data_IF_765741685110
#
_entry.id   IF_765741685110
#
_cell.length_a   1.000
_cell.length_b   1.000
_cell.length_c   1.000
_cell.angle_alpha   90.00
_cell.angle_beta   90.00
_cell.angle_gamma   90.00
#
_symmetry.space_group_name_H-M   'P 1'
#
loop_
_entity.id
_entity.type
_entity.pdbx_description
1 polymer ?
#
# COMPACT_ATOMS: atom_id res chain seq x y z
N UNK A 1 11.83 13.62 4.46
CA UNK A 1 11.51 12.11 4.87
C UNK A 1 11.35 11.32 3.39
N UNK A 2 10.64 11.55 3.20
CA UNK A 2 10.33 10.83 1.94
C UNK A 2 11.16 11.06 0.70
N UNK A 3 12.13 11.86 0.28
CA UNK A 3 13.17 12.06 -0.68
C UNK A 3 14.69 10.79 0.55
N UNK A 4 14.03 11.02 1.96
CA UNK A 4 15.04 9.44 2.26
C UNK A 4 14.42 8.23 2.22
N UNK A 5 13.28 8.10 2.01
CA UNK A 5 12.62 6.99 1.85
C UNK A 5 13.30 5.98 0.36
N UNK A 6 12.66 7.58 -0.56
CA UNK A 6 13.06 6.48 -1.57
C UNK A 6 14.48 6.45 -2.38
N UNK A 7 15.20 7.25 -1.67
CA UNK A 7 16.67 7.33 -1.63
C UNK A 7 17.45 6.36 -1.42
N UNK A 8 16.99 5.58 -0.64
CA UNK A 8 17.33 4.75 0.37
C UNK A 8 16.89 2.97 -0.52
N UNK A 9 15.66 3.25 -1.16
CA UNK A 9 14.90 2.15 -1.82
C UNK A 9 15.70 1.28 -3.06
N UNK A 10 15.74 0.07 -3.46
CA UNK A 10 16.44 -0.27 -4.28
C UNK A 10 14.74 -0.90 -5.03
N UNK A 11 14.94 -0.61 -6.00
CA UNK A 11 13.70 -1.26 -7.13
C UNK A 11 13.70 -2.29 -7.61
N UNK A 12 13.12 -3.27 -7.46
CA UNK A 12 13.33 -4.63 -8.85
C UNK A 12 12.90 -4.67 -9.44
N UNK A 13 13.35 -5.21 -11.05
CA UNK A 13 13.47 -4.92 -12.07
C UNK A 13 13.14 -3.84 -12.72
N UNK A 14 13.01 -3.48 -13.68
CA UNK A 14 12.97 -2.35 -14.73
C UNK A 14 11.62 -1.37 -14.81
N UNK A 15 11.01 -2.19 -14.35
CA UNK A 15 9.38 -1.07 -14.14
C UNK A 15 9.54 -0.68 -13.34
N UNK A 16 9.61 -0.87 -11.48
CA UNK A 16 9.73 -0.09 -10.61
C UNK A 16 10.88 0.57 -10.33
N UNK A 17 11.88 0.45 -11.36
CA UNK A 17 12.71 1.31 -11.25
C UNK A 17 12.46 1.99 -11.98
N UNK A 18 12.14 2.29 -13.12
CA UNK A 18 11.06 3.45 -13.64
C UNK A 18 9.83 4.10 -12.87
N UNK A 19 9.14 3.19 -12.35
CA UNK A 19 8.56 4.09 -11.30
C UNK A 19 8.71 4.96 -10.52
N UNK A 20 10.15 4.05 -9.66
CA UNK A 20 10.64 5.11 -8.37
C UNK A 20 11.79 5.87 -9.02
N UNK A 21 12.05 6.00 -10.22
CA UNK A 21 12.57 7.48 -10.89
C UNK A 21 11.76 8.61 -10.53
N UNK A 22 10.44 8.44 -11.32
CA UNK A 22 9.48 9.33 -11.55
C UNK A 22 9.72 9.97 -10.08
N UNK A 23 9.22 9.06 -9.38
CA UNK A 23 8.86 9.63 -7.44
C UNK A 23 9.74 10.33 -6.86
N UNK A 24 10.86 9.73 -7.71
CA UNK A 24 12.44 10.67 -7.16
C UNK A 24 12.29 12.01 -7.34
N UNK A 25 11.98 11.83 -8.62
CA UNK A 25 12.21 13.29 -9.65
C UNK A 25 10.83 14.48 -9.21
N UNK A 26 9.61 13.59 -8.78
CA UNK A 26 8.40 14.41 -8.32
C UNK A 26 8.26 15.05 -6.65
N UNK A 27 8.83 13.73 -5.84
CA UNK A 27 9.18 14.52 -5.03
C UNK A 27 9.96 15.30 -4.47
N UNK A 28 11.27 15.45 -5.68
CA UNK A 28 11.96 16.54 -5.58
C UNK A 28 11.63 18.16 -5.93
N UNK A 29 11.03 17.95 -6.79
CA UNK A 29 10.27 19.19 -7.68
C UNK A 29 9.46 19.68 -7.01
N UNK A 30 8.77 18.98 -6.27
CA UNK A 30 7.07 19.86 -5.44
C UNK A 30 7.16 19.92 -4.11
N UNK A 31 6.96 20.89 -3.32
CA UNK A 31 6.69 21.66 -1.95
C UNK A 31 5.99 20.58 -1.04
N UNK A 32 4.76 19.84 -1.42
CA UNK A 32 3.99 19.12 -1.36
C UNK A 32 3.31 18.17 -1.82
N UNK A 33 4.39 17.25 -2.30
CA UNK A 33 4.08 16.09 -2.63
C UNK A 33 2.83 14.85 -2.12
N UNK A 34 2.53 15.09 -1.10
CA UNK A 34 1.31 14.58 -0.36
C UNK A 34 0.01 15.16 -0.77
N UNK A 35 -0.36 16.68 -1.57
CA UNK A 35 -1.97 16.85 -1.57
C UNK A 35 -2.35 16.24 -3.35
N UNK A 36 -3.36 16.16 -2.36
CA UNK A 36 -4.29 15.52 -3.38
C UNK A 36 -4.54 16.82 -4.65
N UNK A 37 -4.02 17.68 -4.77
CA UNK A 37 -4.18 18.60 -5.83
C UNK A 37 -2.49 18.57 -6.37
N UNK A 38 -1.94 17.90 -6.02
CA UNK A 38 -0.96 17.56 -6.67
C UNK A 38 -0.60 17.08 -8.17
N UNK A 39 -0.73 17.37 -8.73
CA UNK A 39 -0.62 16.48 -10.59
C UNK A 39 0.26 16.67 -11.21
N UNK A 40 0.81 15.69 -12.10
CA UNK A 40 -0.20 14.27 -12.12
C UNK A 40 -0.40 13.15 -11.30
N UNK A 41 1.09 13.15 -10.46
CA UNK A 41 0.80 12.09 -9.47
C UNK A 41 0.96 12.65 -7.95
N UNK A 42 0.50 12.45 -6.96
CA UNK A 42 0.97 12.80 -5.92
C UNK A 42 1.22 11.56 -5.13
N UNK A 43 1.56 11.65 -3.60
CA UNK A 43 2.02 10.11 -2.94
C UNK A 43 0.89 9.77 -2.09
N UNK A 44 0.83 8.35 -1.64
CA UNK A 44 0.36 7.31 -0.80
C UNK A 44 1.00 6.59 -0.28
N UNK A 45 0.56 6.20 1.24
CA UNK A 45 0.92 5.00 1.99
C UNK A 45 -0.05 4.17 2.06
N UNK A 46 0.37 2.48 1.81
CA UNK A 46 -0.39 1.64 1.82
C UNK A 46 0.62 0.25 2.46
N UNK A 47 -0.49 -0.50 3.12
CA UNK A 47 0.04 -1.98 3.46
C UNK A 47 -0.57 -3.27 3.10
N UNK A 48 0.06 -3.99 2.78
CA UNK A 48 -0.11 -5.69 3.03
C UNK A 48 0.08 -5.73 4.28
N UNK A 49 -1.31 -6.09 4.84
CA UNK A 49 -1.41 -6.80 6.28
C UNK A 49 -1.05 -8.03 5.96
N UNK A 50 -0.31 -8.53 6.68
CA UNK A 50 0.32 -10.37 7.03
C UNK A 50 -0.15 -10.82 8.38
N UNK A 51 -0.23 -11.50 8.17
CA UNK A 51 -0.79 -12.90 9.59
C UNK A 51 0.61 -14.00 9.33
N UNK A 52 2.09 -13.72 10.14
CA UNK A 52 3.29 -14.69 9.39
C UNK A 52 3.09 -16.04 10.11
N UNK A 53 2.32 -16.27 11.41
CA UNK A 53 2.05 -17.59 11.85
C UNK A 53 1.18 -18.37 10.76
N UNK A 54 -0.12 -18.25 10.64
CA UNK A 54 -0.69 -18.98 9.45
C UNK A 54 -0.42 -18.42 8.07
N UNK A 55 0.58 -17.87 7.87
CA UNK A 55 1.10 -17.33 5.97
C UNK A 55 0.33 -17.03 5.30
N UNK A 56 -0.88 -15.50 5.54
CA UNK A 56 -1.87 -14.97 5.29
C UNK A 56 -1.63 -13.97 4.82
N UNK A 57 -2.13 -13.04 4.16
CA UNK A 57 -2.47 -11.65 3.33
C UNK A 57 -4.12 -10.99 3.65
N UNK A 58 -4.15 -10.19 4.23
CA UNK A 58 -5.17 -9.26 4.21
C UNK A 58 -5.87 -8.43 3.12
N UNK A 59 -6.69 -8.92 2.46
CA UNK A 59 -7.38 -8.10 1.28
C UNK A 59 -8.77 -7.19 1.53
N UNK A 60 -8.92 -6.35 1.16
CA UNK A 60 -9.98 -5.59 1.59
C UNK A 60 -10.90 -5.33 0.07
N UNK A 61 -12.03 -5.58 -0.12
CA UNK A 61 -12.63 -5.28 -1.04
C UNK A 61 -12.92 -3.49 -0.83
N UNK A 62 -12.30 -3.18 -2.18
CA UNK A 62 -12.39 -1.48 -2.55
C UNK A 62 -13.36 -1.15 -3.58
N UNK A 63 -14.48 -0.89 -2.84
CA UNK A 63 -15.93 -0.42 -3.27
C UNK A 63 -15.51 0.65 -4.44
N UNK A 64 -15.21 2.05 -4.41
CA UNK A 64 -14.83 2.63 -5.55
C UNK A 64 -13.95 1.96 -6.80
N UNK A 65 -12.90 0.59 -6.78
CA UNK A 65 -12.55 0.18 -7.48
C UNK A 65 -13.15 -1.05 -8.19
N UNK A 66 -14.17 -1.77 -7.55
CA UNK A 66 -14.67 -3.67 -7.68
C UNK A 66 -13.51 -4.24 -7.74
N UNK A 67 -12.57 -4.17 -6.73
CA UNK A 67 -11.62 -5.33 -6.21
C UNK A 67 -11.02 -5.23 -5.52
N UNK A 68 -10.61 -6.29 -4.97
CA UNK A 68 -10.01 -6.26 -3.78
C UNK A 68 -8.48 -6.07 -4.00
N UNK A 69 -7.95 -5.22 -2.76
CA UNK A 69 -6.85 -4.30 -2.76
C UNK A 69 -5.88 -4.76 -1.24
N UNK A 70 -4.86 -4.33 -1.12
CA UNK A 70 -4.35 -4.06 0.06
C UNK A 70 -5.14 -2.82 0.94
N UNK A 71 -4.85 -2.54 2.19
CA UNK A 71 -5.32 -1.30 2.60
C UNK A 71 -4.65 -0.09 2.28
N UNK A 72 -4.85 1.18 2.84
CA UNK A 72 -4.02 2.36 2.61
C UNK A 72 -4.52 3.53 1.29
N UNK A 73 -4.49 4.57 2.05
CA UNK A 73 -4.64 6.03 1.48
C UNK A 73 -3.88 6.68 1.49
N UNK A 74 -4.39 8.24 1.42
CA UNK A 74 -3.75 9.31 1.58
C UNK A 74 -3.19 10.09 2.61
N UNK A 75 -2.11 10.81 2.97
CA UNK A 75 -1.78 11.20 3.69
C UNK A 75 -3.13 12.53 4.63
N UNK A 76 -3.17 12.84 5.79
CA UNK A 76 -3.56 13.69 6.37
C UNK A 76 -2.95 15.16 6.27
N UNK A 77 -3.70 15.85 6.44
CA UNK A 77 -2.74 17.70 6.43
C UNK A 77 -2.11 17.41 7.37
N UNK A 78 -0.90 17.48 6.97
CA UNK A 78 0.88 17.53 8.17
C UNK A 78 1.47 16.29 7.76
N UNK A 79 0.97 15.30 7.40
CA UNK A 79 1.68 14.09 7.30
C UNK A 79 2.73 14.04 6.50
N UNK A 80 3.70 13.33 6.94
CA UNK A 80 4.73 13.28 5.72
C UNK A 80 5.69 11.70 5.55
N UNK A 81 4.91 11.27 6.12
CA UNK A 81 5.78 9.92 6.86
C UNK A 81 4.71 8.78 6.40
N UNK A 82 4.94 7.93 5.09
CA UNK A 82 4.43 7.21 4.56
C UNK A 82 4.19 5.60 5.77
N UNK A 83 5.36 5.33 6.35
CA UNK A 83 5.10 4.62 6.99
C UNK A 83 4.02 4.60 8.11
N UNK A 84 3.62 5.76 8.67
CA UNK A 84 3.24 6.07 9.47
C UNK A 84 1.70 6.31 8.80
N UNK A 85 1.81 6.91 7.62
CA UNK A 85 0.29 6.80 6.99
C UNK A 85 -0.20 5.79 6.37
N UNK A 86 0.95 4.98 6.24
CA UNK A 86 0.25 3.14 6.16
C UNK A 86 -0.08 2.24 7.15
N UNK A 87 0.51 2.76 8.27
CA UNK A 87 -0.45 2.42 9.74
C UNK A 87 -1.59 2.89 9.95
N UNK A 88 -1.76 4.08 9.91
CA UNK A 88 -2.99 4.85 10.45
C UNK A 88 -4.12 3.90 9.49
N UNK A 89 -3.98 4.47 8.44
CA UNK A 89 -4.88 3.74 7.36
C UNK A 89 -4.88 2.26 7.44
N UNK A 90 -4.29 1.33 7.57
CA UNK A 90 -4.41 0.22 8.16
C UNK A 90 -5.46 -0.03 9.38
N UNK A 91 -5.09 0.35 10.39
CA UNK A 91 -5.95 0.61 11.81
C UNK A 91 -7.43 1.13 11.46
N UNK A 92 -7.24 1.87 10.53
CA UNK A 92 -8.73 2.63 10.29
C UNK A 92 -9.56 1.58 9.30
N UNK A 93 -8.64 0.93 8.52
CA UNK A 93 -9.77 0.20 7.06
C UNK A 93 -9.70 -1.04 7.52
N UNK A 94 -8.80 -1.88 9.08
CA UNK A 94 -9.00 -3.23 9.34
C UNK A 94 -9.62 -2.98 10.85
N UNK A 95 -9.43 -2.20 11.87
CA UNK A 95 -9.55 -2.43 13.54
C UNK A 95 -8.76 -2.92 14.01
N UNK A 96 -7.64 -3.12 13.80
CA UNK A 96 -6.56 -4.03 13.73
C UNK A 96 -5.58 -2.70 14.84
N UNK A 97 -5.69 -3.11 15.86
CA UNK A 97 -4.90 -1.96 17.02
C UNK A 97 -3.35 -2.40 17.63
N UNK A 98 -2.88 -3.58 17.08
CA UNK A 98 -1.55 -4.42 17.31
C UNK A 98 -0.57 -4.40 16.00
N UNK A 99 -0.90 -3.88 14.83
CA UNK A 99 -0.12 -3.83 13.81
C UNK A 99 1.16 -2.87 14.24
N UNK A 100 1.96 -3.70 13.67
CA UNK A 100 3.68 -3.71 13.65
C UNK A 100 4.11 -3.91 11.90
N UNK A 101 5.39 -2.89 12.08
CA UNK A 101 6.11 -3.15 10.25
C UNK A 101 6.88 -4.90 10.65
N UNK A 102 6.44 -5.30 9.03
CA UNK A 102 7.43 -6.38 9.30
C UNK A 102 7.72 -6.92 8.05
N UNK A 103 9.20 -7.50 8.04
CA UNK A 103 9.70 -7.80 8.67
C UNK A 103 10.67 -6.68 9.59
N UNK A 104 10.41 -5.26 9.15
CA UNK A 104 10.93 -4.14 9.27
C UNK A 104 10.00 -3.24 9.05
N UNK A 105 10.71 -2.31 9.32
CA UNK A 105 10.40 -0.59 8.80
C UNK A 105 10.49 -0.05 7.86
N UNK A 106 10.92 -1.09 6.68
CA UNK A 106 11.55 -0.74 5.30
C UNK A 106 10.30 -0.94 4.47
N UNK A 107 10.56 0.05 3.57
CA UNK A 107 9.74 0.25 2.23
C UNK A 107 9.84 -0.87 1.38
N UNK A 108 8.36 -2.01 1.26
CA UNK A 108 8.37 -3.35 0.70
C UNK A 108 8.48 -3.26 -0.82
N UNK A 109 7.59 -2.10 -1.39
CA UNK A 109 7.65 -1.91 -2.82
C UNK A 109 6.69 -0.47 -3.43
N UNK A 110 7.55 0.00 -4.30
CA UNK A 110 7.11 1.45 -4.42
C UNK A 110 6.25 1.12 -5.95
N UNK A 111 4.80 1.80 -6.51
CA UNK A 111 4.14 1.69 -7.48
C UNK A 111 4.00 2.87 -8.06
N UNK A 112 3.55 3.30 -9.40
CA UNK A 112 2.78 4.37 -9.80
C UNK A 112 1.46 3.80 -10.26
N UNK A 113 0.45 4.11 -9.39
CA UNK A 113 -0.91 3.29 -9.58
C UNK A 113 -1.83 4.29 -10.46
N UNK A 114 -2.02 3.86 -11.78
CA UNK A 114 -3.01 4.76 -12.49
C UNK A 114 -4.43 5.08 -11.97
N UNK A 115 -5.08 6.01 -11.90
CA UNK A 115 -6.20 6.42 -11.09
C UNK A 115 -7.64 7.25 -12.15
N UNK A 116 -8.38 6.36 -12.23
CA UNK A 116 -9.20 6.59 -13.39
C UNK A 116 -10.10 7.81 -12.91
N UNK A 117 -11.03 8.83 -14.01
CA UNK A 117 -11.14 9.75 -13.35
C UNK A 117 -12.77 9.54 -12.95
N UNK A 118 -13.17 10.35 -11.70
CA UNK A 118 -14.72 9.62 -11.01
C UNK A 118 -15.38 10.98 -10.35
N UNK A 119 -16.48 11.16 -10.99
CA UNK A 119 -16.73 12.48 -9.95
C UNK A 119 -16.27 13.74 -10.50
N UNK A 120 -15.94 14.55 -9.66
CA UNK A 120 -15.31 15.99 -10.03
C UNK A 120 -13.44 15.44 -9.71
N UNK A 121 -13.13 14.20 -9.70
CA UNK A 121 -11.74 13.93 -9.65
C UNK A 121 -10.85 13.42 -10.84
N UNK A 122 -10.12 14.34 -11.84
CA UNK A 122 -9.60 14.41 -12.38
C UNK A 122 -9.16 12.95 -12.35
N UNK A 123 -8.72 12.48 -13.62
CA UNK A 123 -7.65 11.13 -14.17
C UNK A 123 -6.19 11.85 -13.25
N UNK A 124 -5.35 10.63 -12.50
CA UNK A 124 -3.98 11.09 -11.89
C UNK A 124 -3.34 9.81 -11.75
N UNK A 125 -2.30 10.10 -11.08
CA UNK A 125 -1.61 8.80 -10.43
C UNK A 125 -1.80 8.59 -9.36
N UNK A 126 -1.21 7.93 -7.93
CA UNK A 126 -0.50 8.00 -7.11
C UNK A 126 1.26 6.81 -7.14
N UNK A 127 2.03 7.57 -6.73
CA UNK A 127 3.10 7.22 -6.08
C UNK A 127 2.72 6.39 -4.71
N UNK A 128 2.26 5.10 -5.03
CA UNK A 128 2.11 4.41 -3.70
C UNK A 128 3.13 3.69 -3.19
N UNK A 129 3.24 3.53 -1.80
CA UNK A 129 4.31 3.08 -0.96
C UNK A 129 4.29 2.47 -0.01
N UNK A 130 4.52 0.81 -0.17
CA UNK A 130 3.84 0.10 0.39
C UNK A 130 4.92 -0.38 1.40
N UNK A 131 4.51 -0.80 2.51
CA UNK A 131 4.79 -1.45 3.26
C UNK A 131 4.12 -2.89 3.85
N UNK A 132 4.95 -3.64 4.90
CA UNK A 132 4.26 -4.65 5.24
C UNK A 132 4.02 -4.59 6.58
N UNK A 133 2.75 -4.73 7.22
CA UNK A 133 2.52 -5.05 8.73
C UNK A 133 2.00 -6.21 9.11
N UNK A 134 2.82 -6.73 10.43
CA UNK A 134 1.94 -7.34 10.66
C UNK A 134 1.09 -7.58 12.11
N UNK A 135 0.09 -8.08 12.27
CA UNK A 135 -0.93 -8.44 13.41
C UNK A 135 -0.49 -9.97 13.99
N UNK A 136 -0.79 -10.15 15.76
CA UNK A 136 -0.69 -11.28 16.40
C UNK A 136 -2.26 -11.90 16.61
N UNK A 137 -3.41 -10.81 16.16
CA UNK A 137 -4.67 -10.78 15.82
C UNK A 137 -5.05 -10.41 15.44
N UNK A 138 -5.36 -12.19 14.38
CA UNK A 138 -6.17 -12.37 12.82
C UNK A 138 -7.38 -12.14 13.00
N UNK A 139 -8.15 -12.33 13.96
CA UNK A 139 -9.59 -12.71 14.50
C UNK A 139 -9.86 -10.79 14.51
N UNK A 140 -9.54 -10.32 15.28
CA UNK A 140 -9.90 -9.02 16.02
C UNK A 140 -10.28 -8.11 14.45
N UNK A 141 -10.08 -8.89 13.58
CA UNK A 141 -10.65 -7.74 11.90
C UNK A 141 -12.06 -7.28 12.08
N UNK A 142 -12.05 -5.47 12.15
CA UNK A 142 -13.36 -4.88 11.73
C UNK A 142 -13.41 -3.87 10.68
N UNK A 143 -13.71 -4.29 9.73
CA UNK A 143 -14.18 -3.56 8.61
C UNK A 143 -14.68 -1.98 9.02
N UNK A 144 -13.52 -1.02 8.80
CA UNK A 144 -14.66 0.53 8.99
C UNK A 144 -15.65 0.82 8.05
N UNK A 145 -16.14 0.04 7.08
CA UNK A 145 -16.85 -0.26 6.06
C UNK A 145 -17.77 -1.19 5.87
N UNK A 146 -19.23 -1.58 6.60
CA UNK A 146 -19.70 -3.26 6.13
C UNK A 146 -19.11 -3.72 4.29
N UNK A 147 -19.58 -2.41 3.39
CA UNK A 147 -19.24 -2.82 2.08
C UNK A 147 -18.08 -2.93 1.62
N UNK A 148 -17.21 -2.82 2.70
CA UNK A 148 -15.65 -2.88 2.35
C UNK A 148 -15.32 -3.83 3.28
N UNK A 149 -15.56 -5.58 3.08
CA UNK A 149 -15.51 -6.92 3.71
C UNK A 149 -13.62 -7.12 3.67
N UNK A 150 -13.42 -7.60 4.55
CA UNK A 150 -12.16 -8.19 5.01
C UNK A 150 -11.94 -9.80 4.73
N UNK A 151 -10.64 -10.10 4.01
CA UNK A 151 -10.27 -11.95 3.86
C UNK A 151 -9.40 -11.58 4.20
N UNK A 152 -8.57 -12.99 5.14
CA UNK A 152 -7.62 -13.45 5.20
C UNK A 152 -7.39 -14.32 4.66
N UNK A 153 -6.58 -14.67 3.47
CA UNK A 153 -6.27 -15.38 2.21
C UNK A 153 -4.60 -16.34 2.62
N UNK A 154 -4.78 -17.34 1.65
CA UNK A 154 -3.21 -17.52 1.22
C UNK A 154 -2.75 -16.67 0.21
N UNK A 155 -1.37 -17.23 0.02
CA UNK A 155 -1.15 -16.48 -1.50
C UNK A 155 -1.62 -16.78 -2.81
N UNK A 156 -2.00 -18.07 -2.89
CA UNK A 156 -2.24 -18.72 -3.37
C UNK A 156 -3.81 -18.14 -3.26
N UNK A 157 -4.70 -17.80 -3.08
CA UNK A 157 -6.36 -16.95 -3.28
C UNK A 157 -6.04 -15.93 -2.98
N UNK A 158 -5.10 -14.96 -2.50
CA UNK A 158 -5.18 -13.94 -2.82
C UNK A 158 -4.39 -13.44 -4.58
N UNK A 159 -3.32 -14.32 -5.50
CA UNK A 159 -3.26 -13.95 -6.33
C UNK A 159 -4.29 -14.26 -7.89
N UNK A 160 -4.92 -15.60 -7.26
CA UNK A 160 -6.24 -15.75 -7.81
C UNK A 160 -7.43 -14.63 -8.21
N UNK A 161 -7.73 -14.19 -6.71
CA UNK A 161 -8.06 -12.33 -6.82
C UNK A 161 -8.16 -11.26 -7.41
N UNK A 162 -6.59 -10.63 -7.23
CA UNK A 162 -6.32 -9.77 -7.17
C UNK A 162 -5.81 -10.14 -9.18
N UNK A 163 -5.75 -10.77 -9.66
CA UNK A 163 -5.17 -11.30 -11.63
C UNK A 163 -3.84 -10.18 -11.40
N UNK A 164 -3.62 -10.21 -12.66
CA UNK A 164 -2.25 -9.62 -12.98
C UNK A 164 -2.33 -7.80 -12.90
N UNK A 165 -2.07 -7.49 -12.11
CA UNK A 165 -1.57 -6.31 -11.42
C UNK A 165 -0.58 -6.17 -10.64
N UNK A 166 0.03 -4.73 -10.02
CA UNK A 166 0.95 -4.33 -9.49
C UNK A 166 0.93 -5.08 -7.79
N UNK A 167 -0.05 -5.83 -7.44
CA UNK A 167 -0.57 -6.22 -5.98
C UNK A 167 0.31 -7.66 -6.08
N UNK A 168 0.49 -8.06 -7.33
CA UNK A 168 1.44 -9.46 -7.59
C UNK A 168 2.50 -9.59 -7.06
N UNK A 169 3.32 -8.41 -7.20
CA UNK A 169 4.64 -8.31 -7.11
C UNK A 169 4.72 -8.34 -5.41
N UNK A 170 3.70 -7.29 -4.89
CA UNK A 170 3.98 -7.23 -3.12
C UNK A 170 3.31 -8.60 -2.46
N UNK A 171 2.68 -9.46 -3.44
CA UNK A 171 2.39 -10.87 -2.81
C UNK A 171 3.49 -11.66 -3.19
N UNK A 172 4.49 -11.50 -3.99
CA UNK A 172 5.51 -12.69 -4.02
C UNK A 172 6.84 -12.03 -2.96
N UNK A 173 6.86 -10.96 -3.06
CA UNK A 173 7.89 -10.62 -2.02
C UNK A 173 7.15 -10.84 -0.71
N UNK A 174 5.87 -10.83 -0.15
CA UNK A 174 5.69 -11.85 1.90
C UNK A 174 5.41 -13.20 1.55
N UNK A 175 5.11 -13.88 0.16
CA UNK A 175 5.74 -15.23 0.29
C UNK A 175 6.69 -15.54 1.18
N UNK A 176 8.45 -15.05 -0.30
CA UNK A 176 9.17 -15.10 0.11
C UNK A 176 9.88 -14.83 1.11
N UNK A 177 9.20 -13.47 2.26
CA UNK A 177 9.77 -13.31 3.49
C UNK A 177 8.85 -15.17 4.45
N UNK A 178 8.11 -15.16 4.14
CA UNK A 178 7.45 -16.42 4.95
C UNK A 178 7.83 -17.75 4.56
N UNK A 179 8.59 -17.78 3.56
CA UNK A 179 10.01 -19.12 3.79
C UNK A 179 10.98 -18.69 4.21
N UNK A 180 11.18 -17.57 5.11
CA UNK A 180 12.99 -17.71 5.89
C UNK A 180 12.58 -17.96 6.81
#
# INVERSE_FOLDING_TARGET
MLNGVLSGYQATGETEAADVRRMREIAAGTADPWSRSQLPLHFTGSALVVHPASRRVLLRWHVKHDRWLQVGGHGDPGETDPLQIALREAREETGLSDLVPWPDEKLQHAVVCYVRPSGTEPEHEHGDLRYFLATGRPDAIAPENPDSPLRWLTIEEARALVGDNNLSESLDRAERLFDR
#
